data_IF_450149638002
#
_entry.id   IF_450149638002
#
_cell.length_a   1.000
_cell.length_b   1.000
_cell.length_c   1.000
_cell.angle_alpha   90.00
_cell.angle_beta   90.00
_cell.angle_gamma   90.00
#
_symmetry.space_group_name_H-M   'P 1'
#
loop_
_entity.id
_entity.type
_entity.pdbx_description
1 polymer ?
#
# COMPACT_ATOMS: atom_id res chain seq x y z
N UNK A 1 1.84 -33.09 14.16
CA UNK A 1 2.48 -32.33 13.46
C UNK A 1 1.71 -31.01 13.03
N UNK A 2 2.82 -30.30 12.71
CA UNK A 2 2.06 -28.59 12.70
C UNK A 2 1.34 -29.13 11.14
N UNK A 3 1.67 -30.06 10.09
CA UNK A 3 0.75 -30.20 9.08
C UNK A 3 -0.57 -30.34 8.92
N UNK A 4 -0.57 -31.79 10.35
CA UNK A 4 -2.14 -31.94 10.38
C UNK A 4 -3.07 -30.65 11.12
N UNK A 5 -2.23 -30.15 12.42
CA UNK A 5 -3.33 -28.73 12.43
C UNK A 5 -3.06 -27.50 11.72
N UNK A 6 -2.70 -27.69 11.13
CA UNK A 6 -3.01 -26.33 9.61
C UNK A 6 -4.17 -27.36 8.94
N UNK A 7 -4.82 -28.02 8.50
CA UNK A 7 -5.33 -28.91 8.20
C UNK A 7 -6.62 -29.11 8.44
N UNK A 8 -6.54 -29.29 10.04
CA UNK A 8 -7.49 -29.38 10.76
C UNK A 8 -8.41 -28.27 10.86
N UNK A 9 -7.52 -27.00 11.24
CA UNK A 9 -8.02 -25.53 11.12
C UNK A 9 -8.69 -25.27 9.81
N UNK A 10 -7.93 -25.58 8.86
CA UNK A 10 -8.43 -25.36 7.35
C UNK A 10 -9.60 -26.52 7.11
N UNK A 11 -9.79 -27.68 7.42
CA UNK A 11 -10.91 -28.12 7.43
C UNK A 11 -12.05 -27.14 8.25
N UNK A 12 -12.07 -27.05 9.26
CA UNK A 12 -12.91 -26.62 9.84
C UNK A 12 -13.46 -25.08 9.78
N UNK A 13 -12.79 -24.45 9.23
CA UNK A 13 -12.99 -22.99 8.74
C UNK A 13 -13.57 -23.16 7.22
N UNK A 14 -13.08 -24.02 6.45
CA UNK A 14 -13.54 -24.20 5.19
C UNK A 14 -15.45 -25.04 4.77
N UNK A 15 -15.58 -25.80 6.17
CA UNK A 15 -16.46 -26.99 6.45
C UNK A 15 -16.73 -27.82 5.62
N UNK A 16 -15.00 -28.28 5.32
CA UNK A 16 -14.89 -29.57 4.72
C UNK A 16 -14.37 -30.62 5.45
N UNK A 17 -14.37 -32.45 5.37
CA UNK A 17 -13.68 -33.26 5.95
C UNK A 17 -12.39 -33.01 6.01
N UNK A 18 -11.70 -33.27 7.17
CA UNK A 18 -10.26 -33.34 7.29
C UNK A 18 -9.39 -34.61 5.90
N UNK A 19 -9.94 -35.61 6.23
CA UNK A 19 -10.02 -37.01 4.97
C UNK A 19 -10.01 -36.12 3.72
N UNK A 20 -10.82 -35.65 3.13
CA UNK A 20 -11.07 -34.82 1.56
C UNK A 20 -10.61 -33.81 1.36
N UNK A 21 -10.01 -32.80 2.09
CA UNK A 21 -8.96 -31.82 1.94
C UNK A 21 -7.71 -32.72 1.64
N UNK A 22 -7.03 -33.55 2.83
CA UNK A 22 -6.30 -34.15 2.80
C UNK A 22 -5.71 -35.05 1.07
N UNK A 23 -6.67 -35.47 0.33
CA UNK A 23 -6.99 -36.20 -1.05
C UNK A 23 -6.99 -35.12 -1.88
N UNK A 24 -7.39 -34.12 -1.58
CA UNK A 24 -7.23 -32.56 -2.93
C UNK A 24 -6.34 -32.36 -2.89
N UNK A 25 -5.22 -31.88 -1.62
CA UNK A 25 -4.51 -31.19 -1.43
C UNK A 25 -3.05 -32.24 -2.25
N UNK A 26 -3.48 -33.89 -1.85
CA UNK A 26 -2.21 -34.96 -2.25
C UNK A 26 -2.93 -34.84 -4.33
N UNK A 27 -3.16 -34.68 -4.86
CA UNK A 27 -3.98 -34.08 -6.14
C UNK A 27 -3.08 -33.56 -6.89
N UNK A 28 -2.80 -32.47 -5.40
CA UNK A 28 -1.82 -30.77 -6.06
C UNK A 28 -0.37 -31.56 -5.65
N UNK A 29 -0.24 -32.34 -5.03
CA UNK A 29 1.34 -32.63 -4.75
C UNK A 29 1.89 -32.79 -3.42
N UNK A 30 1.04 -32.24 -2.54
CA UNK A 30 1.05 -31.94 -1.17
C UNK A 30 1.02 -33.20 -0.41
N UNK A 31 2.14 -34.24 -0.45
CA UNK A 31 2.15 -35.69 -0.08
C UNK A 31 2.66 -35.72 1.11
N UNK A 32 1.33 -35.74 2.38
CA UNK A 32 1.28 -35.60 3.52
C UNK A 32 2.38 -34.99 4.48
N UNK A 33 3.11 -35.54 5.53
CA UNK A 33 3.79 -34.74 6.52
C UNK A 33 5.16 -34.17 6.35
N UNK A 34 5.58 -34.42 5.18
CA UNK A 34 6.92 -33.93 4.68
C UNK A 34 6.89 -32.46 4.91
N UNK A 35 8.40 -32.03 4.86
CA UNK A 35 8.92 -30.77 4.75
C UNK A 35 8.62 -29.94 3.46
N UNK A 36 8.63 -31.17 2.89
CA UNK A 36 8.38 -30.25 1.13
C UNK A 36 6.95 -29.99 0.92
N UNK A 37 5.97 -31.09 1.21
CA UNK A 37 5.18 -30.15 1.58
C UNK A 37 4.29 -28.81 2.44
N UNK A 38 5.17 -28.97 3.49
CA UNK A 38 4.94 -27.47 4.03
C UNK A 38 4.99 -26.59 3.07
N UNK A 39 6.57 -26.49 2.68
CA UNK A 39 6.83 -25.32 1.25
C UNK A 39 6.12 -25.41 -0.11
N UNK A 40 5.57 -26.36 0.04
CA UNK A 40 4.50 -26.30 -1.21
C UNK A 40 3.41 -25.33 -0.77
N UNK A 41 2.63 -25.77 0.49
CA UNK A 41 1.49 -24.81 0.70
C UNK A 41 1.66 -23.62 0.92
N UNK A 42 3.02 -23.10 1.41
CA UNK A 42 3.22 -22.01 2.10
C UNK A 42 3.53 -20.85 1.04
N UNK A 43 4.08 -21.29 -0.64
CA UNK A 43 4.38 -20.29 -1.42
C UNK A 43 2.96 -20.50 -2.23
N UNK A 44 2.92 -18.96 -2.43
CA UNK A 44 1.93 -19.01 -3.54
C UNK A 44 1.98 -19.56 -4.94
N UNK A 45 3.17 -19.28 -5.14
CA UNK A 45 4.28 -19.72 -6.47
C UNK A 45 4.05 -21.43 -6.80
N UNK A 46 3.87 -22.33 -5.97
CA UNK A 46 3.86 -23.85 -5.63
C UNK A 46 1.98 -24.70 -5.50
N UNK A 47 1.66 -23.33 -4.56
CA UNK A 47 0.55 -23.46 -4.53
C UNK A 47 -0.87 -22.19 -5.38
N UNK A 48 -1.00 -21.67 -5.90
CA UNK A 48 -1.36 -20.64 -6.38
C UNK A 48 -3.27 -21.01 -5.55
N UNK A 49 -3.64 -19.66 -5.58
CA UNK A 49 -5.09 -19.06 -5.24
C UNK A 49 -5.82 -20.57 -6.27
N UNK A 50 -5.80 -19.79 -7.35
CA UNK A 50 -6.45 -20.39 -8.83
C UNK A 50 -6.61 -21.77 -8.97
N UNK A 51 -5.73 -22.43 -8.24
CA UNK A 51 -5.54 -23.84 -8.21
C UNK A 51 -6.78 -24.59 -7.19
N UNK A 52 -6.56 -24.43 -6.28
CA UNK A 52 -7.54 -24.34 -5.01
C UNK A 52 -8.55 -24.10 -4.97
N UNK A 53 -9.03 -22.92 -5.58
CA UNK A 53 -10.34 -22.43 -5.99
C UNK A 53 -11.41 -23.53 -6.85
N UNK A 54 -10.10 -23.74 -8.23
CA UNK A 54 -10.46 -24.73 -9.15
C UNK A 54 -11.07 -26.45 -8.10
N UNK A 55 -10.24 -26.59 -7.18
CA UNK A 55 -10.67 -27.56 -6.58
C UNK A 55 -11.39 -27.54 -5.68
N UNK A 56 -11.97 -26.85 -4.80
CA UNK A 56 -12.44 -26.60 -3.65
C UNK A 56 -13.87 -26.09 -4.00
N UNK A 57 -13.55 -25.01 -4.89
CA UNK A 57 -15.30 -23.83 -5.18
C UNK A 57 -15.76 -24.94 -6.48
N UNK A 58 -14.92 -24.59 -7.63
CA UNK A 58 -15.69 -25.04 -8.70
C UNK A 58 -16.53 -26.36 -8.84
N UNK A 59 -15.37 -27.58 -8.14
CA UNK A 59 -16.32 -28.90 -7.26
C UNK A 59 -17.56 -28.72 -6.65
N UNK A 60 -17.60 -27.43 -6.05
CA UNK A 60 -18.70 -27.30 -5.14
C UNK A 60 -18.87 -28.00 -3.63
N UNK A 61 -17.68 -27.88 -3.22
CA UNK A 61 -17.40 -28.43 -1.90
C UNK A 61 -17.16 -26.82 -0.72
N UNK A 62 -16.42 -26.20 -1.42
CA UNK A 62 -17.21 -24.77 -0.04
C UNK A 62 -17.62 -23.75 -1.42
N UNK A 63 -17.54 -22.34 -0.22
CA UNK A 63 -18.03 -21.06 -1.30
C UNK A 63 -16.62 -20.33 -1.25
N UNK A 64 -16.19 -19.91 -2.62
CA UNK A 64 -15.24 -18.95 -2.06
C UNK A 64 -14.83 -18.00 -1.52
N UNK A 65 -15.43 -17.38 -0.72
CA UNK A 65 -15.48 -16.91 0.90
C UNK A 65 -14.92 -17.86 2.22
N UNK A 66 -15.55 -18.98 1.65
CA UNK A 66 -14.54 -19.29 2.84
C UNK A 66 -13.79 -20.33 2.74
N UNK A 67 -13.20 -20.75 1.57
CA UNK A 67 -11.96 -21.19 1.23
C UNK A 67 -11.09 -19.56 1.38
N UNK A 68 -11.01 -18.65 1.01
CA UNK A 68 -10.36 -17.75 1.65
C UNK A 68 -9.89 -17.61 3.10
N UNK A 69 -11.69 -17.18 4.35
CA UNK A 69 -10.94 -17.48 5.64
C UNK A 69 -10.11 -18.57 5.76
N UNK A 70 -10.47 -19.63 5.30
CA UNK A 70 -9.48 -20.80 5.43
C UNK A 70 -7.73 -20.60 5.26
N UNK A 71 -7.54 -19.99 4.06
CA UNK A 71 -6.22 -19.76 3.27
C UNK A 71 -5.48 -19.57 4.59
N UNK A 72 -5.52 -18.64 5.55
CA UNK A 72 -4.79 -18.26 6.71
C UNK A 72 -3.87 -19.80 7.40
N UNK A 73 -4.98 -20.25 7.56
CA UNK A 73 -5.02 -21.36 8.41
C UNK A 73 -4.24 -22.52 7.83
N UNK A 74 -4.51 -22.62 6.57
CA UNK A 74 -3.50 -23.07 5.75
C UNK A 74 -2.16 -23.20 5.39
N UNK A 75 -1.51 -22.21 4.82
CA UNK A 75 -0.48 -21.35 4.91
C UNK A 75 0.25 -20.82 6.37
N UNK A 76 -0.15 -21.69 7.32
CA UNK A 76 0.34 -21.44 8.82
C UNK A 76 0.45 -19.62 9.42
N UNK A 77 -0.10 -18.92 8.79
CA UNK A 77 -0.71 -17.76 9.20
C UNK A 77 -1.91 -17.42 9.57
N UNK A 78 -1.60 -18.15 11.20
CA UNK A 78 -1.96 -17.92 12.13
C UNK A 78 -2.20 -16.97 12.56
N UNK A 79 -2.94 -16.06 12.51
CA UNK A 79 -3.37 -14.67 13.60
C UNK A 79 -2.27 -14.25 14.06
N UNK A 80 -1.38 -12.91 13.69
CA UNK A 80 -0.70 -12.16 14.20
C UNK A 80 -2.13 -11.23 14.14
N UNK A 81 -2.94 -11.36 15.40
CA UNK A 81 -3.66 -10.47 15.93
C UNK A 81 -3.38 -9.95 17.60
N UNK A 82 -1.68 -10.75 17.51
CA UNK A 82 -0.97 -9.73 18.77
C UNK A 82 -0.32 -8.46 17.93
N UNK A 83 -1.11 -7.56 18.71
CA UNK A 83 -0.53 -6.11 19.06
C UNK A 83 0.75 -6.42 20.22
N UNK A 84 1.86 -6.65 18.86
CA UNK A 84 3.15 -6.56 19.66
C UNK A 84 4.10 -5.94 19.29
N UNK A 85 3.98 -4.78 19.02
CA UNK A 85 5.24 -3.57 19.70
C UNK A 85 6.65 -4.60 19.81
N UNK A 86 7.92 -5.10 18.69
CA UNK A 86 8.54 -4.83 18.80
C UNK A 86 10.14 -4.71 17.30
N UNK A 87 9.92 -3.97 17.40
CA UNK A 87 11.40 -3.51 16.82
C UNK A 87 12.17 -4.11 16.98
N UNK A 88 13.12 -4.98 15.87
CA UNK A 88 14.56 -4.85 16.04
C UNK A 88 15.05 -5.42 14.69
N UNK A 89 15.92 -4.69 13.74
CA UNK A 89 17.28 -5.45 12.98
C UNK A 89 16.83 -5.40 11.23
N UNK A 90 17.14 -4.15 11.05
CA UNK A 90 17.73 -4.06 9.21
C UNK A 90 17.74 -5.40 8.68
N UNK A 91 16.79 -5.09 7.61
CA UNK A 91 16.10 -5.87 6.16
C UNK A 91 15.48 -5.37 5.16
N UNK A 92 14.38 -4.77 5.38
CA UNK A 92 12.85 -4.46 4.73
C UNK A 92 12.93 -3.47 4.48
N UNK A 93 13.15 -2.71 3.56
CA UNK A 93 13.32 -0.99 2.84
C UNK A 93 12.07 -1.22 2.26
N UNK A 94 12.34 -2.27 1.21
CA UNK A 94 11.46 -2.21 -0.03
C UNK A 94 10.09 -2.72 0.56
N UNK A 95 9.77 -3.59 1.40
CA UNK A 95 8.53 -4.33 0.86
C UNK A 95 7.83 -3.87 1.71
N UNK A 96 8.06 -2.88 2.56
CA UNK A 96 7.74 -2.05 3.98
C UNK A 96 6.56 -0.73 3.22
N UNK A 97 6.89 -0.33 2.19
CA UNK A 97 6.19 0.42 0.98
C UNK A 97 4.84 -0.28 0.57
N UNK A 98 5.04 -1.08 -0.01
CA UNK A 98 3.52 -1.94 -0.63
C UNK A 98 2.91 -2.24 -0.27
N UNK A 99 2.79 -2.93 1.25
CA UNK A 99 2.22 -3.17 2.13
C UNK A 99 1.29 -2.07 2.76
N UNK A 100 2.14 -0.44 2.92
CA UNK A 100 1.47 0.01 3.57
C UNK A 100 0.22 0.77 2.88
N UNK A 101 1.12 0.83 1.21
CA UNK A 101 0.06 1.57 0.58
C UNK A 101 -1.47 0.70 0.72
N UNK A 102 -1.58 -0.65 0.57
CA UNK A 102 -2.87 -1.65 0.46
C UNK A 102 -3.32 -1.54 1.49
N UNK A 103 -2.77 -1.18 3.00
CA UNK A 103 -3.77 -0.96 4.12
C UNK A 103 -4.05 0.33 4.14
N UNK A 104 -3.63 1.57 3.91
CA UNK A 104 -3.98 2.78 3.42
C UNK A 104 -5.31 3.76 2.89
N UNK A 105 -5.35 2.95 1.54
CA UNK A 105 -6.48 2.55 1.05
C UNK A 105 -8.02 2.31 1.28
N UNK A 106 -8.17 1.53 2.57
CA UNK A 106 -9.19 1.20 2.72
C UNK A 106 -9.55 2.14 3.93
N UNK A 107 -8.86 3.16 4.79
CA UNK A 107 -9.46 4.38 5.57
C UNK A 107 -9.44 5.67 4.75
N UNK A 108 -11.03 5.67 5.30
CA UNK A 108 -10.96 7.22 5.11
C UNK A 108 -9.98 7.95 5.12
N UNK A 109 -9.64 9.09 3.92
CA UNK A 109 -8.55 9.67 4.10
C UNK A 109 -8.96 10.91 4.93
N UNK A 110 -10.23 11.14 5.69
CA UNK A 110 -10.34 12.06 6.97
C UNK A 110 -9.74 11.81 7.66
N UNK A 111 -9.34 10.65 8.46
CA UNK A 111 -8.56 10.09 9.35
C UNK A 111 -7.03 9.79 9.73
N UNK A 112 -6.37 9.66 8.20
CA UNK A 112 -5.19 9.90 8.42
C UNK A 112 -4.23 11.18 8.40
N UNK A 113 -3.05 11.03 9.24
CA UNK A 113 -2.77 11.81 9.78
C UNK A 113 -1.49 12.60 9.01
N UNK A 114 -1.65 14.07 9.44
CA UNK A 114 -0.88 15.25 8.44
C UNK A 114 0.17 15.18 8.02
N UNK A 115 0.74 14.27 8.57
CA UNK A 115 1.78 13.69 7.84
C UNK A 115 1.74 12.85 6.13
N UNK A 116 1.08 11.48 6.48
CA UNK A 116 0.81 10.47 5.59
C UNK A 116 0.01 11.24 4.57
N UNK A 117 -1.00 12.54 4.54
CA UNK A 117 -1.32 13.48 4.02
C UNK A 117 -0.53 14.40 2.85
N UNK A 118 0.86 14.21 3.55
CA UNK A 118 1.76 15.71 2.86
C UNK A 118 2.24 14.88 2.14
N UNK A 119 2.41 13.40 2.11
CA UNK A 119 3.69 12.45 1.65
C UNK A 119 2.99 12.37 0.22
N UNK A 120 1.42 12.17 0.51
CA UNK A 120 0.88 11.93 -0.82
C UNK A 120 -0.42 12.66 -1.77
N UNK A 121 0.09 14.32 -1.26
CA UNK A 121 -0.06 15.31 -1.55
C UNK A 121 0.34 15.79 -3.07
N UNK A 122 -0.25 15.67 -4.22
CA UNK A 122 -0.21 15.63 -5.48
C UNK A 122 -0.80 16.39 -6.46
N UNK A 123 -0.99 16.98 -7.23
CA UNK A 123 -2.03 17.79 -8.29
C UNK A 123 -2.95 16.60 -8.69
N UNK A 124 -2.83 15.07 -9.18
CA UNK A 124 -3.81 14.64 -9.19
C UNK A 124 -4.82 13.79 -8.01
N UNK A 125 -4.45 14.25 -6.52
CA UNK A 125 -5.21 13.75 -5.68
C UNK A 125 -5.86 15.12 -4.91
N UNK A 126 -7.18 15.51 -5.62
CA UNK A 126 -7.68 16.70 -5.01
C UNK A 126 -8.52 16.31 -3.66
N UNK A 127 -9.08 15.19 -3.49
CA UNK A 127 -9.57 14.54 -2.34
C UNK A 127 -8.27 15.17 -1.06
N UNK A 128 -7.23 15.05 -1.01
CA UNK A 128 -6.57 15.24 0.00
C UNK A 128 -6.05 16.72 -0.13
N UNK A 129 -6.10 17.32 -1.07
CA UNK A 129 -6.38 18.77 -1.18
C UNK A 129 -7.21 19.30 0.03
N UNK A 130 -8.59 18.42 -0.59
CA UNK A 130 -9.76 19.39 0.89
C UNK A 130 -9.69 19.04 1.57
N UNK A 131 -9.02 17.46 1.83
CA UNK A 131 -9.02 17.55 3.80
C UNK A 131 -7.88 18.45 4.31
N UNK A 132 -6.70 17.76 3.37
CA UNK A 132 -5.87 20.03 4.27
C UNK A 132 -6.26 20.97 3.75
N UNK A 133 -6.97 21.48 3.26
CA UNK A 133 -7.81 23.00 2.93
C UNK A 133 -9.29 23.29 4.57
N UNK A 134 -9.43 22.00 4.34
CA UNK A 134 -10.47 22.32 5.62
C UNK A 134 -10.01 21.98 6.85
N UNK A 135 -8.79 21.13 7.22
CA UNK A 135 -7.67 21.52 8.76
C UNK A 135 -7.19 22.45 8.72
N UNK A 136 -6.70 23.56 7.76
CA UNK A 136 -6.02 24.57 7.21
C UNK A 136 -7.15 25.75 7.67
N UNK A 137 -8.17 26.06 7.22
CA UNK A 137 -9.57 26.66 7.24
C UNK A 137 -8.66 27.39 5.94
N UNK A 138 -8.01 27.00 4.70
CA UNK A 138 -8.16 27.62 3.46
C UNK A 138 -6.85 28.43 3.40
N UNK A 139 -6.12 28.23 4.79
CA UNK A 139 -4.96 29.29 5.12
C UNK A 139 -3.47 28.93 4.38
N UNK A 140 -2.85 29.44 3.66
CA UNK A 140 -1.34 29.31 3.05
C UNK A 140 -0.45 27.89 4.10
N UNK A 141 -0.33 26.96 3.85
CA UNK A 141 0.50 25.83 4.58
C UNK A 141 1.42 25.32 3.69
N UNK A 142 1.46 25.03 2.03
CA UNK A 142 2.15 23.69 1.88
C UNK A 142 3.11 25.15 1.12
N UNK A 143 4.65 24.06 0.90
CA UNK A 143 5.83 24.66 0.42
C UNK A 143 6.43 23.58 -0.05
N UNK A 144 6.16 23.56 -1.56
CA UNK A 144 7.51 23.01 -2.52
C UNK A 144 8.96 23.58 -2.12
N UNK A 145 9.62 22.23 -2.29
CA UNK A 145 10.80 22.35 -2.92
C UNK A 145 10.80 22.57 -4.42
N UNK A 146 12.19 22.77 -4.63
CA UNK A 146 12.53 23.22 -5.99
C UNK A 146 12.39 22.34 -7.37
N UNK A 147 12.05 20.92 -6.95
CA UNK A 147 11.49 19.62 -7.54
C UNK A 147 10.40 19.64 -7.92
N UNK A 148 9.36 20.71 -7.48
CA UNK A 148 7.87 20.72 -6.93
C UNK A 148 7.72 19.95 -6.31
N UNK A 149 8.24 19.04 -5.54
CA UNK A 149 7.59 17.88 -4.70
C UNK A 149 7.50 18.62 -2.90
N UNK A 150 6.61 18.36 -2.41
CA UNK A 150 6.31 19.11 -1.11
C UNK A 150 7.05 19.42 0.12
N UNK A 151 7.98 19.79 0.61
CA UNK A 151 8.36 20.02 1.53
C UNK A 151 7.92 19.60 2.85
N UNK A 152 7.47 18.16 3.42
CA UNK A 152 6.78 17.71 4.55
C UNK A 152 7.00 18.18 5.68
N UNK A 153 8.32 18.28 6.27
CA UNK A 153 8.39 18.80 7.56
C UNK A 153 8.26 20.24 7.39
N UNK A 154 8.54 21.53 6.43
CA UNK A 154 8.17 22.71 7.10
C UNK A 154 6.72 22.79 6.77
N UNK A 155 5.92 21.91 5.88
CA UNK A 155 4.43 22.39 5.43
C UNK A 155 3.99 21.75 7.04
N UNK A 156 4.47 20.71 7.38
CA UNK A 156 3.70 20.03 8.81
C UNK A 156 3.73 21.62 9.79
N UNK A 157 4.70 22.23 9.91
CA UNK A 157 5.11 23.12 11.02
C UNK A 157 4.09 23.77 10.41
N UNK A 158 3.87 24.64 9.25
CA UNK A 158 3.32 25.67 8.96
C UNK A 158 1.61 25.04 8.97
N UNK A 159 1.02 24.23 8.80
CA UNK A 159 -0.60 23.56 9.40
C UNK A 159 -0.57 23.21 10.46
N UNK A 160 0.32 23.03 11.49
CA UNK A 160 -0.17 23.56 12.76
C UNK A 160 0.03 24.67 13.29
N UNK A 161 0.60 25.52 12.44
CA UNK A 161 0.36 27.14 13.01
C UNK A 161 -0.70 27.87 12.58
N UNK A 162 -0.98 26.96 11.29
CA UNK A 162 -2.37 27.89 10.32
C UNK A 162 -3.90 27.57 11.31
N UNK A 163 -3.91 25.93 12.21
CA UNK A 163 -4.55 25.62 12.80
C UNK A 163 -5.04 26.64 13.75
N UNK A 164 -4.20 27.49 14.57
CA UNK A 164 -4.41 28.54 15.77
C UNK A 164 -4.26 29.95 15.03
N UNK A 165 -3.36 30.40 13.73
CA UNK A 165 -2.97 31.47 14.23
C UNK A 165 -3.24 31.68 12.08
N UNK A 166 -3.55 33.21 11.48
CA UNK A 166 -3.37 33.61 10.48
C UNK A 166 -1.54 33.27 9.38
N UNK A 167 -1.92 32.40 8.90
CA UNK A 167 -0.66 32.47 8.02
C UNK A 167 -0.17 32.69 6.31
N UNK A 168 1.17 33.92 6.52
CA UNK A 168 1.24 34.78 5.59
C UNK A 168 1.93 33.63 4.19
N UNK A 169 1.75 34.20 2.70
CA UNK A 169 2.07 33.81 1.77
C UNK A 169 3.97 33.81 1.36
N UNK A 170 4.45 34.11 2.43
CA UNK A 170 5.74 34.32 2.44
C UNK A 170 6.33 33.45 4.14
N UNK A 171 7.51 32.55 4.04
CA UNK A 171 7.96 31.98 5.07
C UNK A 171 9.43 32.25 4.99
N UNK A 172 10.33 31.97 6.13
CA UNK A 172 11.77 32.37 6.11
C UNK A 172 11.76 30.36 6.39
N UNK A 173 12.81 30.19 5.84
CA UNK A 173 13.81 28.60 5.86
C UNK A 173 14.84 28.73 5.89
N UNK A 174 15.89 28.71 6.40
CA UNK A 174 16.97 28.56 6.57
C UNK A 174 17.41 29.82 5.37
N UNK A 175 17.36 30.93 5.86
CA UNK A 175 17.58 32.04 5.52
C UNK A 175 16.89 32.73 4.01
N UNK A 176 15.82 31.62 3.52
CA UNK A 176 15.66 31.80 2.14
C UNK A 176 14.14 32.58 2.18
N UNK A 177 13.72 33.22 1.92
CA UNK A 177 12.30 33.48 1.57
C UNK A 177 11.57 32.71 0.44
N UNK A 178 10.78 31.63 0.68
CA UNK A 178 10.20 30.90 -0.03
C UNK A 178 8.42 31.20 -0.04
N UNK A 179 7.46 30.76 -1.06
CA UNK A 179 6.43 31.11 -1.10
C UNK A 179 5.77 30.04 -0.39
N UNK A 180 4.17 30.60 0.38
CA UNK A 180 3.78 29.18 0.79
C UNK A 180 2.69 29.33 -0.54
N UNK A 181 1.96 28.48 -0.42
CA UNK A 181 0.59 27.81 -1.03
C UNK A 181 -0.67 27.65 -0.60
N UNK A 182 -1.68 27.87 -0.68
CA UNK A 182 -3.18 27.04 -0.40
C UNK A 182 -3.03 25.89 -0.43
N UNK A 183 -3.76 24.95 0.27
CA UNK A 183 -4.20 23.58 -0.26
C UNK A 183 -4.88 23.08 -1.65
N UNK A 184 -4.35 22.75 -2.55
CA UNK A 184 -5.09 22.62 -3.82
C UNK A 184 -4.34 23.75 -4.68
N UNK A 185 -3.47 24.64 -4.73
CA UNK A 185 -2.66 25.18 -5.05
C UNK A 185 -1.21 24.51 -5.80
N UNK A 186 -0.73 24.06 -6.85
CA UNK A 186 -0.02 23.68 -7.37
C UNK A 186 1.25 24.92 -7.98
N UNK A 187 2.23 24.81 -7.91
CA UNK A 187 3.43 25.47 -8.68
C UNK A 187 2.98 24.86 -10.50
N UNK A 188 2.99 26.17 -11.27
CA UNK A 188 3.12 25.37 -12.66
C UNK A 188 4.41 24.39 -12.67
N UNK A 189 4.45 23.50 -12.90
CA UNK A 189 5.41 22.17 -13.39
C UNK A 189 6.50 23.37 -14.32
N UNK A 190 7.62 23.67 -14.27
CA UNK A 190 8.25 24.33 -15.41
C UNK A 190 7.74 23.84 -16.55
N UNK A 191 7.79 24.26 -17.83
CA UNK A 191 7.28 23.71 -19.12
C UNK A 191 8.55 23.36 -19.72
N UNK A 192 9.48 22.49 -19.32
CA UNK A 192 10.60 22.13 -19.82
C UNK A 192 10.44 20.10 -19.94
N UNK A 193 11.19 19.92 -20.66
CA UNK A 193 11.18 18.42 -21.24
C UNK A 193 9.85 17.98 -22.10
N UNK A 194 9.09 18.83 -22.93
CA UNK A 194 8.75 18.73 -24.20
C UNK A 194 9.61 18.48 -24.78
N UNK A 195 9.79 17.23 -25.52
CA UNK A 195 11.53 16.65 -26.20
C UNK A 195 11.63 18.26 -26.85
N UNK A 196 12.68 18.06 -27.62
CA UNK A 196 13.81 18.79 -28.46
C UNK A 196 13.07 18.69 -29.80
N UNK A 197 11.83 19.16 -30.27
CA UNK A 197 11.08 18.62 -31.58
C UNK A 197 12.64 18.65 -32.92
N UNK A 198 12.62 17.25 -33.20
CA UNK A 198 13.67 16.89 -33.82
C UNK A 198 13.92 17.98 -34.84
N UNK A 199 15.30 18.06 -34.69
CA UNK A 199 16.23 18.97 -36.15
C UNK A 199 15.59 18.22 -37.00
N UNK A 200 15.10 18.68 -38.24
CA UNK A 200 14.75 18.00 -39.37
C UNK A 200 15.52 18.79 -40.53
N UNK A 201 16.93 18.11 -40.45
CA UNK A 201 17.89 17.96 -41.42
C UNK A 201 17.08 18.52 -42.78
N UNK A 202 17.13 19.71 -43.85
CA UNK A 202 17.10 19.69 -44.41
C UNK A 202 18.22 18.97 -45.56
N UNK A 203 18.73 18.07 -46.33
CA UNK A 203 19.85 17.88 -47.21
C UNK A 203 19.44 18.36 -48.02
N UNK A 204 19.72 19.50 -48.51
CA UNK A 204 19.38 19.64 -49.96
C UNK A 204 20.41 19.54 -50.90
N UNK A 205 20.02 17.99 -51.34
CA UNK A 205 20.52 18.01 -52.92
C UNK A 205 20.72 18.58 -53.98
N UNK A 206 22.00 19.41 -54.61
CA UNK A 206 22.15 19.69 -55.96
C UNK A 206 23.40 18.76 -56.47
#
# INVERSE_FOLDING_TARGET
TEFNERIKAFATSVGVGEAKVRELLEGLGVDGESDQSLTIIDNEEFLPMGDLRVVFVDSGLTKIARLRVGMPHLRGATHIGAVASTTNGNGLSEIAGSIKEMVASARPKADWTDEELLKIYDQDTTEVAEVLRKRSHGRPSIVFSKDASVNVQVSLGLLRTAKRQPTTDKFVVDGKSVRVYRAGEFIAKPLGWYRSYGSRSCSSTR
#
